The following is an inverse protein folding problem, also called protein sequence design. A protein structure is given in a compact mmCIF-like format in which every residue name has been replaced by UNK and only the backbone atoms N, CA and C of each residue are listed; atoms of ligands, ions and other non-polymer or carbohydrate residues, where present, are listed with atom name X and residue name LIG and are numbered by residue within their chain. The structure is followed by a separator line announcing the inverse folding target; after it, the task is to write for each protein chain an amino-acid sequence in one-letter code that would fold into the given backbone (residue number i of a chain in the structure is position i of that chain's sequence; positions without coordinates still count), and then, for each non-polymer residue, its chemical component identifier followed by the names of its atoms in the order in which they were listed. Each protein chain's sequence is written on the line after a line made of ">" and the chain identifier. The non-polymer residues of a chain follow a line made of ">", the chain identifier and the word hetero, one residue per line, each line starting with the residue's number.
data_IF_669709277111
#
_entry.id   IF_669709277111
#
_cell.length_a   1.000
_cell.length_b   1.000
_cell.length_c   1.000
_cell.angle_alpha   90.00
_cell.angle_beta   90.00
_cell.angle_gamma   90.00
#
_symmetry.space_group_name_H-M   'P 1'
#
loop_
_entity.id
_entity.type
_entity.pdbx_description
1 polymer ?
#
# COMPACT_ATOMS: atom_id res chain seq x y z
N UNK A 1 2.54 -15.66 19.36
CA UNK A 1 1.97 -15.87 18.07
C UNK A 1 2.65 -15.42 17.32
N UNK A 2 3.33 -15.81 16.08
CA UNK A 2 4.20 -15.02 15.36
C UNK A 2 3.05 -13.76 14.49
N UNK A 3 4.18 -12.82 14.20
CA UNK A 3 3.27 -11.79 13.35
C UNK A 3 1.73 -11.85 12.33
N UNK A 4 2.02 -12.91 11.94
CA UNK A 4 1.65 -13.63 10.70
C UNK A 4 0.81 -13.98 10.91
N UNK A 5 0.57 -14.77 12.52
CA UNK A 5 -0.99 -15.21 12.66
C UNK A 5 -1.96 -14.17 13.50
N UNK A 6 -0.92 -13.11 13.80
CA UNK A 6 -1.67 -11.97 14.77
C UNK A 6 -2.68 -11.01 13.10
N UNK A 7 -1.55 -10.79 12.52
CA UNK A 7 -2.69 -10.26 11.36
C UNK A 7 -3.77 -11.40 10.36
N UNK A 8 -3.59 -12.22 10.41
CA UNK A 8 -4.40 -12.94 9.89
C UNK A 8 -6.08 -13.30 10.90
N UNK A 9 -5.27 -12.80 11.75
CA UNK A 9 -6.86 -12.84 12.69
C UNK A 9 -7.36 -11.83 13.13
N UNK A 10 -6.27 -11.06 12.97
CA UNK A 10 -6.95 -9.58 12.92
C UNK A 10 -8.03 -9.26 11.20
N UNK A 11 -7.45 -9.75 10.32
CA UNK A 11 -8.02 -9.92 9.06
C UNK A 11 -9.84 -10.49 9.39
N UNK A 12 -9.42 -11.67 10.11
CA UNK A 12 -10.83 -12.62 10.14
C UNK A 12 -11.72 -11.90 10.72
N UNK A 13 -11.22 -10.84 12.41
CA UNK A 13 -12.13 -10.27 13.38
C UNK A 13 -12.85 -9.07 12.74
N UNK A 14 -12.10 -8.24 11.79
CA UNK A 14 -12.35 -7.43 11.24
C UNK A 14 -13.28 -7.50 9.55
N UNK A 15 -13.90 -9.46 9.55
CA UNK A 15 -14.29 -9.65 8.63
C UNK A 15 -13.89 -9.06 7.00
N UNK A 16 -12.37 -8.42 6.79
CA UNK A 16 -11.63 -7.92 5.68
C UNK A 16 -11.69 -9.66 4.85
N UNK A 17 -11.21 -10.92 5.82
CA UNK A 17 -10.89 -12.18 5.50
C UNK A 17 -12.02 -13.21 5.46
N UNK A 18 -13.21 -13.80 4.95
CA UNK A 18 -13.76 -14.65 4.51
C UNK A 18 -13.81 -16.10 3.68
N UNK A 19 -14.08 -16.36 4.59
CA UNK A 19 -13.57 -18.18 3.66
C UNK A 19 -14.92 -18.88 3.07
N UNK A 20 -14.70 -19.81 2.13
CA UNK A 20 -16.15 -19.85 1.27
C UNK A 20 -15.34 -20.34 -0.11
N UNK A 21 -16.68 -20.51 -0.84
CA UNK A 21 -16.19 -20.89 -2.21
C UNK A 21 -16.65 -19.46 -3.15
N UNK A 22 -15.59 -18.93 -3.68
CA UNK A 22 -15.19 -17.62 -4.17
C UNK A 22 -14.72 -17.92 -5.69
N UNK A 23 -15.13 -17.33 -6.77
CA UNK A 23 -14.71 -17.20 -8.27
C UNK A 23 -14.35 -16.07 -7.85
N UNK A 24 -12.89 -15.75 -8.65
CA UNK A 24 -11.73 -14.47 -8.95
C UNK A 24 -12.49 -13.57 -10.07
N UNK A 25 -12.46 -12.76 -10.50
CA UNK A 25 -12.76 -11.88 -11.76
C UNK A 25 -12.45 -12.35 -12.98
N UNK A 26 -11.26 -13.67 -13.15
CA UNK A 26 -10.14 -14.12 -13.55
C UNK A 26 -11.06 -15.22 -13.54
N UNK A 27 -12.12 -16.13 -13.23
CA UNK A 27 -12.92 -17.32 -13.23
C UNK A 27 -11.98 -18.19 -12.39
N UNK A 28 -11.23 -17.71 -11.73
CA UNK A 28 -10.44 -18.50 -10.58
C UNK A 28 -10.86 -19.29 -9.66
N UNK A 29 -11.22 -20.19 -8.58
CA UNK A 29 -12.09 -20.86 -7.72
C UNK A 29 -10.81 -20.50 -6.65
N UNK A 30 -11.03 -19.96 -5.51
CA UNK A 30 -10.69 -19.62 -4.76
C UNK A 30 -11.25 -19.42 -3.04
N UNK A 31 -10.98 -20.67 -2.26
CA UNK A 31 -11.46 -21.35 -0.78
C UNK A 31 -11.65 -19.23 0.47
N UNK A 32 -10.97 -18.66 -0.10
CA UNK A 32 -11.09 -17.29 0.63
C UNK A 32 -11.56 -16.47 -0.42
N UNK A 33 -11.87 -14.95 0.30
CA UNK A 33 -12.20 -13.82 -0.24
C UNK A 33 -11.35 -12.59 0.76
N UNK A 34 -10.57 -12.01 0.42
CA UNK A 34 -10.24 -10.29 0.82
C UNK A 34 -10.78 -9.36 0.66
N UNK A 35 -11.74 -8.51 1.30
CA UNK A 35 -11.83 -7.56 1.10
C UNK A 35 -11.37 -6.01 2.02
N UNK A 36 -10.35 -5.68 1.32
CA UNK A 36 -9.97 -4.16 2.32
C UNK A 36 -10.59 -3.28 2.62
N UNK A 37 -11.92 -3.33 2.01
CA UNK A 37 -12.74 -2.29 2.10
C UNK A 37 -13.96 -2.23 2.96
N UNK A 38 -13.46 -3.76 4.36
CA UNK A 38 -13.67 -3.73 5.58
C UNK A 38 -13.22 -2.80 6.62
N UNK A 39 -12.19 -2.00 6.21
CA UNK A 39 -11.36 -1.31 7.07
C UNK A 39 -12.19 0.00 6.81
N UNK A 40 -13.00 0.29 7.66
CA UNK A 40 -13.98 1.77 7.51
C UNK A 40 -13.59 2.56 8.80
N UNK A 41 -13.01 1.99 9.53
CA UNK A 41 -13.12 3.05 10.70
C UNK A 41 -11.25 3.47 11.16
N UNK A 42 -11.31 4.87 11.69
CA UNK A 42 -9.83 5.11 11.96
C UNK A 42 -9.25 4.06 13.12
N UNK A 43 -10.02 3.01 13.79
CA UNK A 43 -8.96 2.61 14.58
C UNK A 43 -8.83 1.17 14.15
N UNK A 44 -9.99 0.37 12.43
CA UNK A 44 -9.40 -0.61 12.36
C UNK A 44 -8.24 -0.46 10.44
N UNK A 45 -8.28 1.17 10.46
CA UNK A 45 -7.36 1.55 9.34
C UNK A 45 -5.77 1.66 9.84
N UNK A 46 -5.85 2.40 11.22
CA UNK A 46 -4.73 2.65 12.19
C UNK A 46 -3.96 0.77 12.52
N UNK A 47 -4.75 0.04 13.28
CA UNK A 47 -4.47 -1.38 12.88
C UNK A 47 -3.92 -2.04 11.89
N UNK A 48 -4.71 -1.89 10.80
CA UNK A 48 -3.66 -2.14 9.61
C UNK A 48 -2.39 -1.43 9.25
N UNK A 49 -2.35 -0.31 9.20
CA UNK A 49 -1.20 0.34 9.08
C UNK A 49 -0.22 0.05 10.20
N UNK A 50 -0.18 -0.27 11.33
CA UNK A 50 0.73 -0.79 11.94
C UNK A 50 1.44 -2.05 11.20
N UNK A 51 0.33 -3.42 11.11
CA UNK A 51 1.47 -4.42 10.55
C UNK A 51 2.13 -3.62 8.85
N UNK A 52 1.20 -2.92 7.98
CA UNK A 52 2.37 -2.43 7.36
C UNK A 52 3.53 -1.51 7.77
N UNK A 53 3.78 -0.42 8.31
CA UNK A 53 4.68 -0.05 9.52
C UNK A 53 5.83 -1.01 9.46
N UNK A 54 5.00 -2.19 10.73
CA UNK A 54 6.14 -3.40 10.84
C UNK A 54 6.58 -4.10 9.98
N UNK A 55 6.11 -4.55 8.86
CA UNK A 55 6.49 -5.11 7.49
C UNK A 55 7.48 -4.19 7.00
N UNK A 56 7.15 -2.61 6.94
CA UNK A 56 8.32 -1.90 6.38
C UNK A 56 9.63 -2.20 6.93
N UNK A 57 9.90 -1.54 8.49
CA UNK A 57 10.56 -1.53 9.31
C UNK A 57 11.83 -3.04 9.34
N UNK A 58 10.90 -4.03 8.92
CA UNK A 58 12.07 -5.21 8.58
C UNK A 58 12.27 -5.34 7.26
N UNK A 59 11.76 -5.00 6.61
CA UNK A 59 12.37 -5.15 5.15
C UNK A 59 13.37 -3.72 4.43
N UNK A 60 12.83 -2.64 4.86
CA UNK A 60 12.97 -1.30 4.57
C UNK A 60 13.50 -0.90 5.06
N UNK A 61 13.90 -0.67 5.82
CA UNK A 61 14.50 0.36 7.27
C UNK A 61 15.96 0.76 6.88
N UNK A 62 15.72 2.17 6.74
CA UNK A 62 17.41 2.69 6.21
C UNK A 62 17.65 2.59 4.87
N UNK A 63 16.56 1.96 4.09
CA UNK A 63 16.35 2.11 2.29
C UNK A 63 16.06 2.68 1.66
N UNK A 64 14.69 2.95 2.15
CA UNK A 64 13.59 3.78 1.47
C UNK A 64 13.60 5.71 2.10
N UNK A 65 12.91 6.28 1.57
CA UNK A 65 13.04 8.09 1.58
C UNK A 65 10.85 7.95 1.43
N UNK A 66 10.57 7.66 0.44
CA UNK A 66 9.33 7.73 0.18
C UNK A 66 8.45 6.23 0.10
N UNK A 67 7.49 6.66 0.49
CA UNK A 67 6.19 5.60 0.07
C UNK A 67 5.44 5.95 -0.89
N UNK A 68 4.88 5.05 -1.56
CA UNK A 68 4.05 5.33 -2.49
C UNK A 68 2.45 4.68 -2.94
N UNK A 69 1.48 5.28 -2.77
CA UNK A 69 -0.37 4.55 -2.45
C UNK A 69 -0.49 5.01 -3.78
N UNK A 70 -0.93 3.80 -4.79
CA UNK A 70 -1.36 3.99 -5.94
C UNK A 70 -3.26 4.10 -5.58
N UNK A 71 -3.24 4.67 -6.33
CA UNK A 71 -5.17 5.01 -6.47
C UNK A 71 -6.40 4.04 -6.48
N UNK A 72 -7.08 3.94 -6.37
CA UNK A 72 -7.51 4.97 -4.67
C UNK A 72 -7.07 4.01 -3.54
N UNK A 73 -7.25 2.69 -3.33
CA UNK A 73 -7.43 2.46 -2.29
C UNK A 73 -5.96 2.43 -1.34
N UNK A 74 -4.72 2.38 -2.20
CA UNK A 74 -3.24 2.54 -1.75
C UNK A 74 -2.94 4.00 -0.87
N UNK A 75 -3.80 5.18 -1.66
CA UNK A 75 -3.93 5.82 -1.01
C UNK A 75 -3.94 6.26 0.41
N UNK A 76 -5.24 6.00 1.14
CA UNK A 76 -5.64 6.12 2.25
C UNK A 76 -4.52 5.05 3.13
N UNK A 77 -4.16 4.00 2.84
CA UNK A 77 -3.09 2.75 3.26
C UNK A 77 -1.69 3.91 3.33
N UNK A 78 -1.23 3.78 2.62
CA UNK A 78 0.14 4.92 2.32
C UNK A 78 0.41 5.70 3.73
N UNK A 79 -0.81 6.80 3.38
CA UNK A 79 -0.55 8.03 4.15
C UNK A 79 -0.69 7.40 5.58
N UNK A 80 -1.64 6.40 6.25
CA UNK A 80 -2.24 5.61 7.47
C UNK A 80 -0.66 5.13 7.96
N UNK A 81 0.64 3.98 7.05
CA UNK A 81 1.59 3.36 7.18
C UNK A 81 2.92 4.56 7.01
N UNK A 82 2.50 5.39 6.78
CA UNK A 82 3.60 6.94 6.84
C UNK A 82 3.09 7.27 8.30
N UNK A 83 2.34 7.76 8.81
CA UNK A 83 1.84 8.36 10.24
C UNK A 83 2.26 7.30 10.80
N UNK A 84 1.97 5.88 11.02
CA UNK A 84 2.57 4.78 11.98
C UNK A 84 3.74 4.98 11.57
N UNK A 85 4.78 5.02 10.61
CA UNK A 85 6.63 4.65 11.14
C UNK A 85 6.56 5.97 11.68
N UNK A 86 6.50 6.98 11.43
CA UNK A 86 6.09 8.10 12.25
C UNK A 86 5.93 8.28 13.74
N UNK A 87 5.05 7.85 14.03
CA UNK A 87 4.26 7.67 15.64
C UNK A 87 5.43 6.48 16.58
N UNK A 88 4.95 5.38 15.76
CA UNK A 88 6.05 4.66 16.53
C UNK A 88 7.42 3.89 16.12
N UNK A 89 7.88 4.41 15.16
CA UNK A 89 9.61 4.74 14.75
C UNK A 89 10.08 5.29 15.26
N UNK A 90 9.48 6.73 15.09
CA UNK A 90 9.66 7.88 14.74
C UNK A 90 10.88 8.36 12.95
N UNK A 91 10.21 7.44 12.40
CA UNK A 91 10.65 7.31 10.85
C UNK A 91 9.88 8.68 10.12
N UNK A 92 9.95 9.35 9.87
CA UNK A 92 9.39 10.35 9.23
C UNK A 92 9.88 10.51 7.57
N UNK A 93 9.12 9.27 7.04
CA UNK A 93 9.55 9.56 5.03
C UNK A 93 8.24 10.49 4.54
N UNK A 94 8.91 10.54 3.33
CA UNK A 94 7.83 11.33 2.46
C UNK A 94 6.65 10.44 1.98
N UNK A 95 5.45 10.57 1.50
CA UNK A 95 5.07 10.01 0.68
C UNK A 95 4.07 10.83 -0.40
N UNK A 96 3.43 9.92 -1.95
CA UNK A 96 3.08 10.46 -2.90
C UNK A 96 1.97 9.15 -2.95
N UNK A 97 1.26 9.72 -3.98
CA UNK A 97 -0.29 9.08 -4.98
C UNK A 97 0.14 9.87 -6.17
N UNK A 98 -0.42 8.84 -7.13
CA UNK A 98 -1.40 9.62 -7.98
C UNK A 98 -2.73 10.07 -8.35
N UNK A 99 -3.09 10.66 -8.92
CA UNK A 99 -4.71 10.58 -9.51
C UNK A 99 -4.85 9.89 -10.56
N UNK A 100 -5.82 9.37 -10.48
CA UNK A 100 -6.31 8.67 -12.12
C UNK A 100 -6.49 9.84 -13.22
N UNK A 101 -7.46 10.77 -13.01
CA UNK A 101 -7.42 12.12 -13.98
C UNK A 101 -6.60 13.13 -13.86
N UNK A 102 -5.52 13.08 -15.19
CA UNK A 102 -5.21 14.12 -15.22
C UNK A 102 -5.85 15.79 -15.05
N UNK A 103 -5.33 16.83 -14.41
CA UNK A 103 -5.66 18.19 -14.20
C UNK A 103 -4.97 19.21 -15.13
N UNK A 104 -6.09 19.88 -15.92
CA UNK A 104 -5.40 20.57 -16.85
C UNK A 104 -5.10 22.03 -16.05
N UNK A 105 -5.57 22.31 -14.91
CA UNK A 105 -5.49 23.31 -13.51
C UNK A 105 -4.92 23.23 -13.07
N UNK A 106 -4.35 23.74 -12.05
CA UNK A 106 -3.57 24.05 -10.61
C UNK A 106 -2.07 23.17 -10.64
N UNK A 107 -1.83 22.61 -9.80
CA UNK A 107 -0.79 22.00 -9.41
C UNK A 107 -0.76 20.95 -10.69
N UNK A 108 -0.46 21.22 -11.81
CA UNK A 108 -0.46 20.23 -13.03
C UNK A 108 0.58 18.83 -12.26
N UNK A 109 0.13 17.63 -13.65
CA UNK A 109 0.83 16.58 -12.99
C UNK A 109 -0.14 15.34 -12.22
N UNK A 110 0.17 14.02 -12.79
CA UNK A 110 -0.89 13.04 -12.35
C UNK A 110 -0.19 12.55 -10.91
N UNK A 111 0.57 13.07 -9.85
CA UNK A 111 1.31 13.26 -8.90
C UNK A 111 0.86 14.05 -7.68
N UNK A 112 1.14 13.72 -6.95
CA UNK A 112 0.20 14.40 -5.34
C UNK A 112 1.16 13.97 -4.41
N UNK A 113 2.09 14.69 -3.44
CA UNK A 113 2.77 14.89 -2.54
C UNK A 113 3.97 15.04 -3.15
N UNK A 114 5.24 13.99 -2.65
CA UNK A 114 6.56 14.34 -3.18
C UNK A 114 6.83 14.20 -4.40
N UNK A 115 7.83 15.26 -4.94
CA UNK A 115 7.65 15.43 -6.04
C UNK A 115 9.25 14.70 -6.76
N UNK A 116 9.57 13.65 -6.06
CA UNK A 116 11.02 13.02 -6.55
C UNK A 116 12.22 14.74 -7.50
N UNK A 117 12.31 15.36 -6.33
CA UNK A 117 13.48 16.18 -6.79
C UNK A 117 14.78 15.89 -6.61
N UNK A 118 14.89 14.75 -6.16
CA UNK A 118 16.74 14.10 -5.82
C UNK A 118 15.89 12.32 -6.11
N UNK A 119 17.55 11.67 -6.73
CA UNK A 119 17.10 10.58 -6.57
C UNK A 119 16.75 9.56 -5.07
N UNK A 120 15.64 9.09 -4.99
CA UNK A 120 14.47 8.34 -3.88
C UNK A 120 14.26 7.15 -4.14
N UNK A 121 14.45 6.52 -2.67
CA UNK A 121 13.93 5.40 -3.29
C UNK A 121 12.67 4.93 -2.59
N UNK A 122 11.87 4.65 -3.10
CA UNK A 122 10.56 4.53 -3.09
C UNK A 122 10.35 3.01 -2.96
N UNK A 123 9.18 2.81 -1.98
CA UNK A 123 8.21 1.69 -1.38
C UNK A 123 7.13 1.59 -2.08
N UNK A 124 6.27 0.72 -2.64
CA UNK A 124 4.81 0.91 -2.98
C UNK A 124 4.47 0.11 -2.42
N UNK A 125 3.10 0.82 -1.69
CA UNK A 125 2.06 0.19 -0.24
C UNK A 125 0.95 -0.21 -1.23
N UNK A 126 0.88 -1.15 -1.62
CA UNK A 126 -0.87 -1.82 -2.08
C UNK A 126 -1.24 -2.61 -1.47
N UNK A 127 -2.78 -2.43 -1.58
CA UNK A 127 -3.75 -3.52 -0.39
C UNK A 127 -4.01 -4.97 -0.44
N UNK A 128 -4.44 -5.36 -1.84
CA UNK A 128 -4.32 -7.19 -2.57
C UNK A 128 -3.59 -6.51 -3.94
N UNK A 129 -2.52 -7.89 -4.13
CA UNK A 129 -2.38 -7.85 -5.78
C UNK A 129 -2.84 -9.52 -5.45
N UNK A 130 -3.95 -9.56 -7.10
CA UNK A 130 -4.22 -10.75 -7.73
C UNK A 130 -3.68 -10.79 -9.00
N UNK A 131 -3.82 -10.26 -9.97
CA UNK A 131 -3.50 -10.16 -11.26
C UNK A 131 -2.06 -9.17 -11.40
N UNK A 132 -1.36 -8.59 -10.54
CA UNK A 132 -0.33 -7.81 -10.74
C UNK A 132 -0.24 -6.18 -11.79
N UNK A 133 -1.86 -5.79 -12.48
CA UNK A 133 -2.06 -5.37 -13.30
C UNK A 133 -2.04 -3.62 -13.07
N UNK A 134 -2.45 -3.55 -11.67
CA UNK A 134 -2.46 -2.64 -10.84
C UNK A 134 -0.97 -2.42 -10.24
N UNK A 135 -0.35 -3.33 -10.16
CA UNK A 135 1.53 -2.99 -9.74
C UNK A 135 1.83 -2.63 -11.16
N UNK A 136 2.07 -3.67 -12.01
CA UNK A 136 2.88 -3.36 -13.08
C UNK A 136 2.25 -1.29 -13.63
N UNK A 137 0.85 -1.31 -13.65
CA UNK A 137 0.93 0.36 -14.01
C UNK A 137 1.41 1.08 -13.49
N UNK A 138 1.38 1.22 -12.38
CA UNK A 138 2.26 1.99 -10.77
C UNK A 138 3.84 2.01 -11.66
N UNK A 139 4.60 0.62 -11.74
CA UNK A 139 5.91 0.44 -11.99
C UNK A 139 6.23 1.22 -13.33
N UNK A 140 4.94 1.07 -14.55
CA UNK A 140 5.40 2.64 -15.41
C UNK A 140 5.54 3.54 -15.51
N UNK A 141 4.24 4.03 -14.35
CA UNK A 141 4.51 5.27 -14.20
C UNK A 141 5.19 5.93 -13.72
N UNK A 142 6.00 5.07 -12.42
CA UNK A 142 6.89 5.46 -11.40
C UNK A 142 8.73 5.29 -12.30
N UNK A 143 8.60 3.93 -13.38
CA UNK A 143 9.59 4.70 -14.35
C UNK A 143 9.94 5.79 -15.06
N UNK A 144 8.92 6.13 -15.71
CA UNK A 144 9.36 7.53 -16.34
C UNK A 144 9.36 8.71 -15.52
N UNK A 145 9.66 8.65 -13.82
CA UNK A 145 10.04 9.69 -13.23
C UNK A 145 11.74 9.22 -12.86
N UNK A 146 12.52 10.00 -13.40
CA UNK A 146 13.83 10.12 -13.65
C UNK A 146 14.73 10.09 -11.92
N UNK A 147 13.56 10.40 -10.87
CA UNK A 147 14.32 10.50 -9.53
C UNK A 147 14.04 8.97 -9.32
N UNK A 148 12.84 8.47 -9.50
CA UNK A 148 12.27 7.63 -8.70
C UNK A 148 12.50 6.03 -8.97
N UNK A 149 13.45 5.68 -7.85
CA UNK A 149 14.02 4.45 -7.35
C UNK A 149 12.95 3.16 -6.99
N UNK A 150 12.16 2.39 -7.19
CA UNK A 150 11.48 1.59 -6.78
C UNK A 150 12.27 0.65 -6.92
N UNK A 151 12.73 0.04 -4.94
CA UNK A 151 13.09 -0.65 -4.21
C UNK A 151 12.25 -1.85 -4.03
N UNK A 152 11.02 -1.48 -3.48
CA UNK A 152 10.37 -2.70 -3.59
C UNK A 152 8.71 -2.76 -3.42
N UNK A 153 8.39 -3.49 -2.71
CA UNK A 153 6.38 -3.22 -2.85
C UNK A 153 6.15 -4.17 -1.08
N UNK A 154 5.57 -3.32 -0.50
CA UNK A 154 5.07 -4.06 0.39
C UNK A 154 3.02 -4.10 0.17
N UNK A 155 3.13 -5.47 0.54
CA UNK A 155 1.28 -6.10 0.57
C UNK A 155 1.40 -6.88 1.62
N UNK A 156 0.08 -6.60 2.06
CA UNK A 156 -0.66 -7.75 2.84
C UNK A 156 -1.69 -8.54 2.24
N UNK A 157 -1.03 -9.57 1.28
CA UNK A 157 -1.91 -10.95 0.89
C UNK A 157 -1.66 -11.95 1.33
N UNK A 158 -2.82 -12.78 1.56
CA UNK A 158 -2.19 -14.12 2.05
C UNK A 158 -2.34 -15.03 0.77
N UNK A 159 -1.25 -15.36 0.20
CA UNK A 159 -1.75 -16.62 -0.63
C UNK A 159 -0.28 -17.08 -0.69
#
# INVERSE_FOLDING_TARGET
>A
MNNTDTFVHFLVESGALKFGDFITKRGRETPYFINTGEFRTGASLSKLAEFYAAAFMKHFNGKAQNLYGPAYKGIPLCAATAMKLSDVYGLNLTFTYNRKEVKDHGEGGSLVGYKYAEKTNVVIIEDVITAGTSVNETMQALSKIENANVIGLDRKSVV
#
